data_IF_432900140465
#
_entry.id   IF_432900140465
#
_cell.length_a   1.000
_cell.length_b   1.000
_cell.length_c   1.000
_cell.angle_alpha   90.00
_cell.angle_beta   90.00
_cell.angle_gamma   90.00
#
_symmetry.space_group_name_H-M   'P 1'
#
loop_
_entity.id
_entity.type
_entity.pdbx_description
1 polymer ?
#
# COMPACT_ATOMS: atom_id res chain seq x y z
N UNK A 1 67.50 21.42 -6.10
CA UNK A 1 67.83 22.67 -5.21
C UNK A 1 67.33 24.17 -5.77
N UNK A 2 66.60 24.90 -4.98
CA UNK A 2 66.85 26.88 -5.38
C UNK A 2 65.81 26.87 -6.77
N UNK A 3 64.73 27.32 -6.29
CA UNK A 3 63.95 28.17 -7.47
C UNK A 3 64.71 29.38 -7.97
N UNK A 4 64.16 29.64 -9.49
CA UNK A 4 64.54 31.39 -9.77
C UNK A 4 63.49 31.55 -10.67
N UNK A 5 62.47 32.64 -10.76
CA UNK A 5 61.16 33.04 -11.09
C UNK A 5 62.10 33.75 -12.80
N UNK A 6 61.69 34.10 -13.67
CA UNK A 6 61.20 35.25 -14.61
C UNK A 6 62.49 36.28 -14.79
N UNK A 7 62.44 36.37 -16.35
CA UNK A 7 61.30 37.39 -16.89
C UNK A 7 61.26 37.52 -18.18
N UNK A 8 59.82 37.63 -18.96
CA UNK A 8 59.65 39.53 -19.23
C UNK A 8 59.87 39.28 -20.95
N UNK A 9 58.96 39.67 -22.17
CA UNK A 9 58.98 40.92 -22.99
C UNK A 9 59.31 40.21 -23.99
N UNK A 10 58.83 40.05 -25.79
CA UNK A 10 57.82 40.38 -26.14
C UNK A 10 57.25 40.06 -27.49
N UNK A 11 56.22 40.29 -27.80
CA UNK A 11 55.23 41.25 -28.40
C UNK A 11 55.34 41.05 -30.14
N UNK A 12 54.88 40.45 -30.98
CA UNK A 12 54.23 40.90 -32.55
C UNK A 12 52.96 40.23 -32.88
N UNK A 13 52.12 41.31 -33.48
CA UNK A 13 50.49 41.11 -33.61
C UNK A 13 50.90 40.42 -35.11
N UNK A 14 49.64 39.41 -35.30
CA UNK A 14 49.30 39.67 -36.70
C UNK A 14 47.64 39.23 -36.60
N UNK A 15 47.09 40.13 -37.36
CA UNK A 15 45.67 40.45 -37.15
C UNK A 15 44.83 39.01 -37.99
N UNK A 16 43.60 38.45 -37.84
CA UNK A 16 43.29 37.44 -38.73
C UNK A 16 41.88 36.69 -37.98
N UNK A 17 40.52 37.60 -38.78
CA UNK A 17 39.62 37.19 -38.93
C UNK A 17 38.54 37.14 -37.87
N UNK A 18 37.49 37.67 -37.94
CA UNK A 18 36.59 37.77 -36.85
C UNK A 18 35.24 36.00 -37.23
N UNK A 19 35.35 35.15 -36.45
CA UNK A 19 34.28 34.78 -36.98
C UNK A 19 33.47 34.90 -36.48
N UNK A 20 32.05 34.43 -36.76
CA UNK A 20 30.36 34.97 -36.35
C UNK A 20 30.06 34.44 -35.43
N UNK A 21 29.91 34.69 -33.89
CA UNK A 21 29.47 34.32 -32.91
C UNK A 21 28.11 33.46 -32.98
N UNK A 22 28.21 32.65 -33.46
CA UNK A 22 26.50 31.45 -33.07
C UNK A 22 26.43 31.80 -31.48
N UNK A 23 25.31 32.51 -31.69
CA UNK A 23 24.43 32.41 -29.80
C UNK A 23 23.70 31.28 -30.16
N UNK A 24 24.74 30.47 -28.77
CA UNK A 24 23.42 29.82 -28.43
C UNK A 24 22.59 30.05 -27.49
N UNK A 25 21.59 29.67 -28.09
CA UNK A 25 20.09 29.82 -26.90
C UNK A 25 20.42 28.98 -26.15
N UNK A 26 20.70 29.22 -24.50
CA UNK A 26 20.42 28.08 -23.55
C UNK A 26 19.00 28.43 -23.42
N UNK A 27 18.23 26.99 -24.07
CA UNK A 27 16.95 26.61 -23.46
C UNK A 27 17.20 26.17 -22.07
N UNK A 28 16.30 27.26 -21.06
CA UNK A 28 16.35 26.65 -19.72
C UNK A 28 14.87 25.76 -20.16
N UNK A 29 14.94 24.41 -19.87
CA UNK A 29 14.35 23.26 -19.65
C UNK A 29 14.10 23.77 -18.36
N UNK A 30 12.60 24.08 -18.20
CA UNK A 30 11.65 23.96 -17.14
C UNK A 30 11.64 22.71 -16.50
N UNK A 31 12.25 21.88 -15.95
CA UNK A 31 11.64 20.76 -15.42
C UNK A 31 10.81 20.71 -14.21
N UNK A 32 9.62 20.71 -15.17
CA UNK A 32 8.39 20.66 -14.29
C UNK A 32 8.24 19.69 -13.01
N UNK A 33 8.44 20.41 -11.96
CA UNK A 33 8.39 19.77 -10.51
C UNK A 33 6.62 19.08 -10.96
N UNK A 34 6.77 18.12 -11.43
CA UNK A 34 4.98 17.33 -11.07
C UNK A 34 4.84 16.92 -9.87
N UNK A 35 4.10 18.01 -9.26
CA UNK A 35 3.33 18.07 -7.57
C UNK A 35 2.59 16.53 -7.88
N UNK A 36 2.90 15.22 -7.20
CA UNK A 36 2.11 14.16 -7.34
C UNK A 36 1.15 14.74 -6.57
N UNK A 37 0.06 14.89 -7.20
CA UNK A 37 -1.59 15.02 -6.79
C UNK A 37 -1.23 13.73 -5.10
N UNK A 38 -1.04 14.41 -4.19
CA UNK A 38 -1.97 13.31 -2.90
C UNK A 38 -3.11 12.57 -2.80
N UNK A 39 -3.32 12.41 -3.08
CA UNK A 39 -4.53 10.89 -2.93
C UNK A 39 -5.08 11.29 -1.42
N UNK A 40 -5.97 11.74 -1.55
CA UNK A 40 -6.37 11.25 0.16
C UNK A 40 -6.99 10.40 0.79
N UNK A 41 -6.08 10.03 1.52
CA UNK A 41 -6.14 8.81 2.82
C UNK A 41 -7.74 8.37 2.70
N UNK A 42 -8.10 7.09 2.56
CA UNK A 42 -9.71 6.62 3.00
C UNK A 42 -10.06 7.02 4.38
N UNK A 43 -11.18 7.29 4.80
CA UNK A 43 -11.67 7.58 5.77
C UNK A 43 -11.31 6.34 6.57
N UNK A 44 -10.83 6.57 8.24
CA UNK A 44 -10.91 5.25 9.29
C UNK A 44 -11.35 5.70 10.38
N UNK A 45 -11.74 4.72 10.79
CA UNK A 45 -12.17 5.13 12.59
C UNK A 45 -13.56 4.82 12.50
N UNK A 46 -14.48 5.00 13.70
CA UNK A 46 -15.93 5.00 13.95
C UNK A 46 -15.98 3.51 14.13
N UNK A 47 -17.50 3.06 14.19
CA UNK A 47 -18.24 2.03 14.96
C UNK A 47 -18.48 1.09 13.91
N UNK A 48 -18.01 -0.14 14.56
CA UNK A 48 -18.26 -1.50 13.60
C UNK A 48 -18.87 -1.46 13.04
N UNK A 49 -19.30 -1.86 11.62
CA UNK A 49 -20.52 -2.57 10.85
C UNK A 49 -20.38 -3.68 10.63
N UNK A 50 -21.66 -4.05 10.73
CA UNK A 50 -22.26 -5.58 10.16
C UNK A 50 -22.58 -5.48 9.27
N UNK A 51 -21.62 -6.82 9.00
CA UNK A 51 -22.14 -7.13 7.52
C UNK A 51 -23.25 -8.58 7.66
N UNK A 52 -24.02 -8.93 6.01
CA UNK A 52 -24.69 -9.69 6.06
C UNK A 52 -23.87 -10.95 5.26
N UNK A 53 -24.63 -12.11 5.66
CA UNK A 53 -23.32 -13.45 5.28
C UNK A 53 -23.68 -13.75 3.62
N UNK A 54 -24.72 -12.86 3.26
CA UNK A 54 -24.96 -13.10 1.84
C UNK A 54 -23.28 -12.22 1.40
N UNK A 55 -22.72 -11.72 1.46
CA UNK A 55 -21.23 -10.93 1.21
C UNK A 55 -20.10 -12.54 1.15
N UNK A 56 -20.33 -13.05 1.79
CA UNK A 56 -19.50 -14.57 1.20
C UNK A 56 -20.16 -15.76 0.50
N UNK A 57 -21.02 -15.17 -0.40
CA UNK A 57 -22.00 -16.16 -0.86
C UNK A 57 -21.44 -16.82 -1.97
N UNK A 58 -21.32 -18.10 -2.64
CA UNK A 58 -20.41 -18.19 -4.11
C UNK A 58 -20.90 -17.52 -5.07
N UNK A 59 -19.40 -17.10 -5.55
CA UNK A 59 -19.57 -15.98 -6.79
C UNK A 59 -18.74 -16.56 -7.71
N UNK A 60 -18.25 -16.45 -9.28
CA UNK A 60 -17.56 -16.95 -10.25
C UNK A 60 -16.01 -17.62 -9.72
N UNK A 61 -15.60 -16.89 -8.56
CA UNK A 61 -14.18 -17.77 -7.92
C UNK A 61 -14.22 -17.83 -6.83
N UNK A 62 -15.01 -18.73 -5.97
CA UNK A 62 -15.05 -19.36 -4.82
C UNK A 62 -16.29 -17.97 -4.09
N UNK A 63 -16.09 -17.10 -3.11
CA UNK A 63 -16.64 -16.15 -2.36
C UNK A 63 -16.47 -14.96 -3.23
N UNK A 64 -15.28 -14.76 -3.84
CA UNK A 64 -14.98 -13.95 -4.79
C UNK A 64 -15.17 -13.78 -6.13
N UNK A 65 -15.70 -12.16 -6.65
CA UNK A 65 -16.07 -12.80 -8.04
C UNK A 65 -14.81 -13.15 -9.42
N UNK A 66 -13.30 -12.57 -8.43
CA UNK A 66 -11.98 -12.77 -9.46
C UNK A 66 -11.24 -13.49 -8.48
N UNK A 67 -10.16 -13.78 -9.17
CA UNK A 67 -8.60 -14.27 -8.11
C UNK A 67 -7.69 -13.13 -7.41
N UNK A 68 -7.81 -13.70 -6.49
CA UNK A 68 -5.69 -12.57 -6.44
C UNK A 68 -5.90 -11.60 -7.31
N UNK A 69 -5.18 -10.66 -7.05
CA UNK A 69 -4.31 -9.38 -8.06
C UNK A 69 -3.12 -10.39 -8.40
N UNK A 70 -1.90 -10.10 -9.52
CA UNK A 70 -1.43 -11.10 -10.11
C UNK A 70 -0.09 -10.49 -9.36
N UNK A 71 -0.28 -9.39 -9.24
CA UNK A 71 0.86 -8.90 -8.20
C UNK A 71 0.47 -8.45 -6.65
N UNK A 72 1.06 -9.38 -5.48
CA UNK A 72 0.49 -9.23 -4.43
C UNK A 72 2.06 -8.01 -3.72
N UNK A 73 2.00 -7.10 -2.40
CA UNK A 73 2.72 -6.46 -1.80
C UNK A 73 3.29 -7.35 -1.02
N UNK A 74 5.13 -7.30 -0.74
CA UNK A 74 5.42 -7.90 0.72
C UNK A 74 5.88 -9.13 0.36
N UNK A 75 6.24 -9.72 -1.08
CA UNK A 75 6.74 -11.21 -1.26
C UNK A 75 5.41 -12.17 -0.69
N UNK A 76 4.00 -11.55 -0.60
CA UNK A 76 3.41 -13.27 -0.19
C UNK A 76 3.21 -13.96 -1.09
N UNK A 77 3.08 -15.54 -0.53
CA UNK A 77 2.74 -16.64 -1.91
C UNK A 77 1.32 -15.90 -2.22
N UNK A 78 1.13 -15.78 -3.49
CA UNK A 78 -0.24 -15.65 -4.07
C UNK A 78 -0.88 -17.13 -4.39
N UNK A 79 -0.45 -18.22 -4.45
CA UNK A 79 -2.06 -19.26 -4.38
C UNK A 79 -2.26 -19.35 -2.99
N UNK A 80 -1.21 -19.14 -1.67
CA UNK A 80 -2.07 -19.27 -0.59
C UNK A 80 -3.00 -17.83 -0.49
N UNK A 81 -2.95 -16.68 -0.99
CA UNK A 81 -3.56 -15.58 -0.74
C UNK A 81 -4.77 -15.72 -1.99
N UNK A 82 -4.96 -16.80 -2.62
CA UNK A 82 -5.97 -17.18 -3.22
C UNK A 82 -7.68 -18.42 -2.99
N UNK A 83 -6.30 -18.84 -2.22
CA UNK A 83 -6.85 -20.07 -1.30
C UNK A 83 -7.67 -19.11 -0.34
N UNK A 84 -7.30 -18.24 0.47
CA UNK A 84 -7.13 -17.38 1.84
C UNK A 84 -8.53 -16.47 1.63
N UNK A 85 -8.52 -15.77 0.40
CA UNK A 85 -9.17 -14.93 0.38
C UNK A 85 -10.97 -15.49 -0.71
N UNK A 86 -10.52 -16.53 -1.55
CA UNK A 86 -11.76 -17.05 -1.69
C UNK A 86 -12.37 -18.37 -1.76
N UNK A 87 -11.55 -19.16 -1.05
CA UNK A 87 -12.53 -20.82 -0.73
C UNK A 87 -11.78 -21.21 0.61
N UNK A 88 -11.25 -20.12 1.39
CA UNK A 88 -11.83 -20.01 3.08
C UNK A 88 -12.42 -19.33 3.63
N UNK A 89 -13.11 -20.21 4.20
CA UNK A 89 -14.46 -19.42 5.80
C UNK A 89 -14.04 -19.84 7.43
N UNK A 90 -13.02 -20.89 7.33
CA UNK A 90 -12.67 -20.94 8.22
C UNK A 90 -10.82 -21.14 8.45
N UNK A 91 -10.21 -20.66 9.89
CA UNK A 91 -9.13 -20.40 10.06
C UNK A 91 -8.72 -19.41 9.51
N UNK A 92 -7.47 -19.19 9.62
CA UNK A 92 -6.04 -18.24 8.85
C UNK A 92 -5.36 -18.70 8.02
N UNK A 93 -4.51 -18.25 7.57
CA UNK A 93 -2.81 -18.35 7.03
C UNK A 93 -2.06 -18.70 8.33
N UNK A 94 -0.82 -20.13 8.55
CA UNK A 94 -0.70 -19.80 9.80
C UNK A 94 0.15 -18.68 10.78
N UNK A 95 0.06 -18.69 11.70
CA UNK A 95 0.33 -17.68 12.94
C UNK A 95 2.05 -17.46 12.91
N UNK A 96 2.39 -16.05 12.48
CA UNK A 96 3.57 -15.41 12.08
C UNK A 96 4.16 -15.52 10.57
N UNK A 97 3.60 -16.23 9.42
CA UNK A 97 3.16 -16.09 7.79
C UNK A 97 4.16 -14.46 7.78
N UNK A 98 3.47 -13.60 7.75
CA UNK A 98 4.21 -12.24 7.63
C UNK A 98 5.34 -11.65 8.67
N UNK A 99 5.86 -12.54 9.03
CA UNK A 99 7.47 -12.25 9.81
C UNK A 99 8.36 -13.35 8.75
N UNK A 100 7.94 -14.31 7.71
CA UNK A 100 8.69 -14.54 6.62
C UNK A 100 8.45 -13.43 5.50
N UNK A 101 7.98 -12.57 5.23
CA UNK A 101 7.88 -11.58 3.99
C UNK A 101 8.39 -10.62 4.24
N UNK A 102 8.48 -9.77 3.64
CA UNK A 102 9.14 -8.67 3.24
C UNK A 102 8.55 -7.49 4.04
N UNK A 103 7.08 -7.53 5.01
CA UNK A 103 6.36 -6.93 5.65
C UNK A 103 6.70 -6.36 6.12
N UNK A 104 7.52 -6.56 7.16
CA UNK A 104 8.03 -6.02 8.24
C UNK A 104 9.04 -4.54 8.50
N UNK A 105 10.08 -5.12 7.25
CA UNK A 105 10.70 -4.16 6.99
C UNK A 105 10.21 -3.05 5.48
N UNK A 106 9.07 -3.06 4.92
CA UNK A 106 8.65 -2.53 4.20
C UNK A 106 7.77 -1.23 5.47
N UNK A 107 7.06 -1.94 6.54
CA UNK A 107 6.56 -1.39 6.87
C UNK A 107 6.98 -0.31 8.53
N UNK A 108 8.36 -0.88 8.62
CA UNK A 108 8.83 -0.20 9.67
C UNK A 108 9.54 0.91 9.25
N UNK A 109 9.94 0.97 7.85
CA UNK A 109 10.57 1.97 6.96
C UNK A 109 9.51 3.14 6.35
N UNK A 110 8.69 2.96 6.84
CA UNK A 110 7.53 3.72 6.17
C UNK A 110 7.43 5.15 7.08
N UNK A 111 7.01 5.70 6.08
CA UNK A 111 7.13 7.21 7.21
C UNK A 111 5.53 7.32 7.06
N UNK A 112 5.24 7.37 8.42
CA UNK A 112 3.83 7.46 8.67
C UNK A 112 2.89 6.27 7.98
N UNK A 113 1.33 6.11 8.15
CA UNK A 113 0.90 5.42 8.00
C UNK A 113 0.76 4.58 6.35
N UNK A 114 0.56 3.19 6.55
CA UNK A 114 0.46 2.23 5.71
C UNK A 114 -0.72 2.07 5.03
N UNK A 115 -1.80 2.15 4.07
CA UNK A 115 -2.76 1.64 3.45
C UNK A 115 -2.50 -0.05 3.19
N UNK A 116 -3.86 -0.48 3.70
CA UNK A 116 -3.75 -1.78 3.41
C UNK A 116 -4.77 -2.44 2.68
N UNK A 117 -4.66 -2.96 1.54
CA UNK A 117 -5.62 -3.09 0.32
C UNK A 117 -5.73 -4.47 0.16
N UNK A 118 -7.34 -4.63 -0.19
CA UNK A 118 -7.78 -5.91 -0.56
C UNK A 118 -7.04 -6.92 -1.70
N UNK A 119 -6.51 -7.99 -1.50
CA UNK A 119 -5.70 -8.48 -2.47
C UNK A 119 -6.48 -9.17 -3.42
N UNK A 120 -7.66 -8.77 -3.29
CA UNK A 120 -8.77 -9.54 -4.92
C UNK A 120 -8.99 -7.75 -5.23
N UNK A 121 -9.81 -7.02 -4.86
CA UNK A 121 -10.39 -5.81 -5.27
C UNK A 121 -9.29 -4.14 -5.73
N UNK A 122 -7.90 -4.88 -4.82
CA UNK A 122 -7.52 -3.37 -4.35
C UNK A 122 -8.00 -2.13 -3.26
N UNK A 123 -9.21 -2.60 -3.31
CA UNK A 123 -9.57 -1.09 -2.29
C UNK A 123 -9.08 -1.22 -0.77
N UNK A 124 -9.04 -0.11 -0.46
CA UNK A 124 -8.34 -0.01 0.57
C UNK A 124 -9.44 -0.72 1.88
N UNK A 125 -8.84 -1.29 2.89
CA UNK A 125 -9.58 -2.17 3.80
C UNK A 125 -9.08 -1.55 5.05
N UNK A 126 -7.14 -0.68 5.70
CA UNK A 126 -7.30 -0.74 6.55
C UNK A 126 -5.95 0.29 6.59
N UNK A 127 -5.56 1.12 7.57
CA UNK A 127 -4.38 2.46 7.40
C UNK A 127 -4.21 1.74 8.74
N UNK A 128 -2.49 1.43 9.15
CA UNK A 128 -2.16 1.37 10.05
C UNK A 128 -1.05 1.84 10.21
N UNK A 129 0.23 2.22 10.92
CA UNK A 129 -0.75 2.48 12.36
C UNK A 129 -1.61 3.39 12.55
N UNK A 130 -2.60 3.90 13.32
CA UNK A 130 -3.00 5.12 13.19
C UNK A 130 -3.55 4.97 14.79
N UNK A 131 -3.26 6.06 15.43
CA UNK A 131 -3.41 6.53 17.85
C UNK A 131 -2.64 5.62 18.65
N UNK A 132 -1.39 5.14 17.09
CA UNK A 132 -0.11 4.13 17.76
C UNK A 132 1.34 4.08 17.12
N UNK A 133 1.78 3.68 17.55
CA UNK A 133 3.42 3.63 17.01
C UNK A 133 3.21 2.29 16.19
N UNK A 134 4.41 2.16 14.88
CA UNK A 134 4.40 1.34 14.07
C UNK A 134 5.03 0.00 15.28
N UNK A 135 6.10 0.01 16.50
CA UNK A 135 6.38 -0.75 17.49
C UNK A 135 4.85 -1.09 17.77
N UNK A 136 4.11 -0.64 18.33
CA UNK A 136 3.49 -1.11 18.62
C UNK A 136 1.88 -1.79 18.22
N UNK A 137 1.49 -1.45 16.90
CA UNK A 137 1.15 -2.03 15.82
C UNK A 137 1.89 -3.92 15.88
N UNK A 138 3.64 -3.83 15.54
CA UNK A 138 3.79 -5.10 15.32
C UNK A 138 3.99 -5.44 16.99
N UNK A 139 4.32 -5.28 18.12
CA UNK A 139 4.11 -5.58 19.21
C UNK A 139 2.77 -6.57 19.13
N UNK A 140 1.63 -5.97 19.11
CA UNK A 140 0.26 -6.60 19.53
C UNK A 140 0.06 -8.04 18.33
N UNK A 141 0.34 -7.71 16.91
CA UNK A 141 0.54 -8.30 16.26
C UNK A 141 1.56 -9.80 16.13
N UNK A 142 2.15 -9.21 17.09
CA UNK A 142 3.34 -10.32 17.63
C UNK A 142 2.95 -11.44 18.66
N UNK A 143 2.17 -10.95 19.62
CA UNK A 143 1.77 -11.10 20.78
C UNK A 143 0.31 -12.15 20.39
N UNK A 144 -0.49 -12.04 18.83
CA UNK A 144 -1.05 -12.46 18.84
C UNK A 144 -1.02 -13.90 17.21
N UNK A 145 -0.24 -13.04 16.93
CA UNK A 145 0.31 -13.76 15.78
C UNK A 145 -0.13 -13.77 14.18
N UNK A 146 -1.06 -12.28 14.14
CA UNK A 146 -1.32 -11.93 12.47
C UNK A 146 -1.42 -10.61 12.69
N UNK A 147 -1.30 -9.67 11.63
CA UNK A 147 -1.20 -8.21 11.63
C UNK A 147 -2.45 -8.19 12.25
N UNK A 148 -2.87 -6.99 13.59
CA UNK A 148 -3.70 -6.98 14.95
C UNK A 148 -4.45 -5.33 14.32
N UNK A 149 -5.54 -5.30 13.93
CA UNK A 149 -6.08 -4.14 13.61
C UNK A 149 -7.22 -3.64 14.44
N UNK A 150 -7.11 -1.69 14.80
CA UNK A 150 -8.01 -1.37 15.63
C UNK A 150 -9.17 -0.64 15.08
N UNK A 151 -10.27 0.09 15.86
CA UNK A 151 -11.56 0.52 15.11
C UNK A 151 -10.75 1.60 14.61
N UNK A 152 -9.46 2.20 14.71
CA UNK A 152 -9.45 3.70 14.52
C UNK A 152 -8.48 3.39 12.94
N UNK A 153 -8.17 2.26 12.52
CA UNK A 153 -7.45 1.19 11.35
C UNK A 153 -8.31 1.33 10.59
N UNK A 154 -9.73 1.12 10.77
CA UNK A 154 -10.93 0.45 9.76
C UNK A 154 -11.18 1.01 8.51
N UNK A 155 -11.17 0.91 7.49
CA UNK A 155 -11.85 1.24 6.68
C UNK A 155 -13.43 0.91 6.12
N UNK A 156 -14.33 1.32 7.02
CA UNK A 156 -15.54 0.74 7.42
C UNK A 156 -16.55 0.68 5.49
N UNK A 157 -16.10 1.58 4.66
CA UNK A 157 -16.71 1.44 3.38
C UNK A 157 -16.48 0.37 2.94
N UNK A 158 -15.51 -0.25 3.19
CA UNK A 158 -14.91 -1.80 2.35
C UNK A 158 -15.04 -2.82 3.11
N UNK A 159 -15.32 -3.24 4.92
CA UNK A 159 -14.73 -3.92 5.94
C UNK A 159 -15.90 -4.03 6.47
N UNK A 160 -16.55 -5.11 6.52
CA UNK A 160 -17.56 -5.60 7.61
C UNK A 160 -17.49 -6.84 8.26
N UNK A 161 -17.75 -7.06 9.82
CA UNK A 161 -17.62 -7.79 10.64
C UNK A 161 -19.42 -8.50 10.78
N UNK A 162 -19.11 -9.93 10.21
CA UNK A 162 -20.16 -10.88 10.21
C UNK A 162 -20.95 -11.43 11.43
N UNK A 163 -22.02 -12.40 11.48
CA UNK A 163 -22.54 -13.09 13.20
C UNK A 163 -21.20 -13.39 14.10
N UNK A 164 -20.54 -14.38 13.14
CA UNK A 164 -19.38 -14.86 13.69
C UNK A 164 -17.87 -14.60 14.31
N UNK A 165 -18.02 -13.09 14.13
CA UNK A 165 -16.98 -12.63 13.71
C UNK A 165 -15.95 -12.36 12.75
N UNK A 166 -16.75 -12.92 11.91
CA UNK A 166 -15.68 -13.40 10.51
C UNK A 166 -15.58 -11.71 9.95
N UNK A 167 -14.22 -11.16 9.57
CA UNK A 167 -14.03 -9.85 8.97
C UNK A 167 -13.81 -10.23 7.41
N UNK A 168 -14.72 -9.44 6.39
CA UNK A 168 -14.68 -9.74 5.27
C UNK A 168 -14.49 -8.25 4.56
N UNK A 169 -14.50 -8.10 3.47
CA UNK A 169 -14.45 -7.12 2.41
C UNK A 169 -15.84 -7.20 1.84
N UNK A 170 -16.73 -6.12 1.58
CA UNK A 170 -17.60 -5.72 0.99
C UNK A 170 -17.72 -6.51 -0.20
N UNK A 171 -17.21 -7.44 -0.72
CA UNK A 171 -16.65 -8.04 -1.88
C UNK A 171 -16.60 -9.33 -2.34
N UNK A 172 -16.62 -9.84 -0.77
CA UNK A 172 -16.45 -11.03 -0.44
C UNK A 172 -15.04 -12.07 -0.10
N UNK A 173 -13.99 -11.23 0.13
CA UNK A 173 -13.00 -11.38 0.43
C UNK A 173 -12.67 -11.68 1.75
N UNK A 174 -12.26 -13.24 2.27
CA UNK A 174 -12.47 -13.54 3.71
C UNK A 174 -10.52 -12.35 3.80
N UNK A 175 -10.67 -12.22 5.01
CA UNK A 175 -9.87 -11.34 5.68
C UNK A 175 -9.92 -11.85 6.96
N UNK A 176 -10.34 -12.60 7.54
CA UNK A 176 -9.86 -12.95 9.17
C UNK A 176 -11.29 -12.88 10.49
N UNK A 177 -10.74 -12.32 11.29
CA UNK A 177 -11.78 -12.04 12.53
C UNK A 177 -11.51 -11.44 13.67
N UNK A 178 -12.56 -10.65 13.72
CA UNK A 178 -12.96 -10.06 15.23
C UNK A 178 -12.74 -10.66 16.20
N UNK A 179 -11.55 -10.33 17.00
CA UNK A 179 -11.19 -11.21 18.25
C UNK A 179 -10.86 -10.39 19.40
N UNK A 180 -12.58 -9.69 19.94
CA UNK A 180 -12.24 -8.33 21.02
C UNK A 180 -11.46 -9.11 22.25
N UNK A 181 -10.72 -7.96 22.98
CA UNK A 181 -10.31 -8.64 23.93
C UNK A 181 -10.38 -7.33 24.95
N UNK A 182 -9.39 -6.94 26.16
CA UNK A 182 -9.63 -5.85 27.44
C UNK A 182 -9.91 -4.57 26.47
N UNK A 183 -9.23 -4.06 25.86
CA UNK A 183 -8.75 -2.76 24.80
C UNK A 183 -10.12 -2.69 23.61
N UNK A 184 -11.27 -3.19 23.73
CA UNK A 184 -12.19 -3.49 22.52
C UNK A 184 -11.76 -4.46 21.35
N UNK A 185 -12.25 -3.76 19.89
CA UNK A 185 -12.58 -4.80 18.66
C UNK A 185 -10.56 -5.11 18.64
N UNK A 186 -10.20 -5.80 17.97
CA UNK A 186 -9.21 -6.96 17.41
C UNK A 186 -9.34 -7.40 16.63
N UNK A 187 -8.91 -6.76 15.20
CA UNK A 187 -8.91 -7.57 13.80
C UNK A 187 -7.85 -7.92 14.04
N UNK A 188 -7.42 -9.80 13.32
CA UNK A 188 -6.30 -10.69 13.39
C UNK A 188 -6.62 -11.03 12.08
N UNK A 189 -5.93 -10.42 11.44
CA UNK A 189 -6.03 -10.65 9.98
C UNK A 189 -4.81 -11.07 8.75
N UNK A 190 -5.38 -12.19 7.91
CA UNK A 190 -4.57 -12.56 6.96
C UNK A 190 -3.57 -11.73 6.13
N UNK A 191 -2.19 -11.66 6.59
CA UNK A 191 -1.50 -10.86 5.66
C UNK A 191 -1.57 -10.78 3.73
N UNK A 192 -2.07 -12.15 3.69
CA UNK A 192 -2.10 -12.30 2.49
C UNK A 192 -3.72 -12.02 2.13
N UNK A 193 -4.53 -11.61 2.69
CA UNK A 193 -5.43 -10.60 2.59
C UNK A 193 -5.66 -9.32 2.12
N UNK A 194 -4.48 -8.63 2.81
CA UNK A 194 -4.50 -7.18 2.91
C UNK A 194 -3.27 -6.78 2.20
N UNK A 195 -2.68 -7.83 1.41
CA UNK A 195 -1.26 -7.25 0.42
C UNK A 195 -1.89 -6.79 -0.94
N UNK A 196 -3.21 -6.47 -1.47
CA UNK A 196 -3.47 -6.05 -2.27
C UNK A 196 -2.45 -4.46 -2.74
N UNK A 197 -2.66 -4.39 -4.08
CA UNK A 197 -2.27 -2.61 -4.28
C UNK A 197 -3.48 -1.92 -5.02
N UNK A 198 -3.43 -0.79 -4.90
CA UNK A 198 -4.76 0.26 -5.21
C UNK A 198 -4.86 0.08 -6.72
N UNK A 199 -5.89 -0.59 -7.60
CA UNK A 199 -6.24 -0.28 -8.58
C UNK A 199 -7.10 0.95 -9.12
N UNK A 200 -6.10 1.71 -10.16
CA UNK A 200 -7.16 3.23 -10.34
C UNK A 200 -8.77 2.58 -10.85
N UNK A 201 -9.70 3.22 -10.25
CA UNK A 201 -10.95 3.13 -10.37
C UNK A 201 -11.10 3.03 -11.73
N UNK A 202 -10.76 4.05 -12.61
CA UNK A 202 -10.92 4.70 -14.10
C UNK A 202 -10.77 3.13 -14.80
N UNK A 203 -9.72 2.75 -14.76
CA UNK A 203 -8.78 1.66 -15.32
C UNK A 203 -10.54 0.23 -15.40
N UNK A 204 -10.99 -0.10 -14.26
CA UNK A 204 -12.03 -0.70 -13.55
C UNK A 204 -13.31 -0.58 -14.22
N UNK A 205 -13.69 -0.50 -15.76
CA UNK A 205 -15.15 0.01 -16.58
C UNK A 205 -15.98 -0.30 -16.06
N UNK A 206 -16.56 0.65 -14.95
CA UNK A 206 -17.93 0.78 -14.17
C UNK A 206 -18.45 1.97 -14.68
N UNK A 207 -18.91 1.40 -16.01
CA UNK A 207 -20.40 2.73 -16.43
C UNK A 207 -21.05 2.97 -14.68
N UNK A 208 -20.96 3.65 -14.23
CA UNK A 208 -22.20 4.15 -13.60
C UNK A 208 -23.33 4.98 -14.78
N UNK A 209 -24.29 4.12 -14.84
CA UNK A 209 -25.11 4.90 -15.82
C UNK A 209 -26.04 5.13 -14.75
N UNK A 210 -25.94 6.59 -14.87
CA UNK A 210 -27.12 7.08 -14.32
C UNK A 210 -28.27 7.14 -13.49
N UNK A 211 -28.81 7.06 -12.51
CA UNK A 211 -29.76 7.56 -12.11
C UNK A 211 -30.13 8.28 -11.24
#
# INVERSE_FOLDING_TARGET
MARTLLPILACTSLAGRRAPRLRRAATLVATGCAASAATAQPATGGALVRGDDSLMAPKAHGTTSTPVQERLRWDVDRATADRICSYNRHYAEYAGYYKRTTFIAAFSAAEGETTFYDSVSGKPLFVAPRGRTHDAFLAESSAHGWPSFRDEECVWDNLRILDDGEAVSVDGTHLGHNLPDSKGNRYCINLVSVAGTPVDEAAAGVTRSEL
#
